data_IF_796454584219
#
_entry.id   IF_796454584219
#
_cell.length_a   1.000
_cell.length_b   1.000
_cell.length_c   1.000
_cell.angle_alpha   90.00
_cell.angle_beta   90.00
_cell.angle_gamma   90.00
#
_symmetry.space_group_name_H-M   'P 1'
#
loop_
_entity.id
_entity.type
_entity.pdbx_description
1 polymer ?
#
# COMPACT_ATOMS: atom_id res chain seq x y z
N UNK A 1 13.73 -15.89 29.89
CA UNK A 1 12.83 -15.91 28.64
C UNK A 1 12.82 -14.44 27.74
N UNK A 2 14.02 -14.27 28.07
CA UNK A 2 14.19 -13.00 26.81
C UNK A 2 15.39 -13.02 25.54
N UNK A 3 15.74 -14.28 25.23
CA UNK A 3 16.70 -14.40 24.10
C UNK A 3 16.74 -15.02 22.71
N UNK A 4 15.32 -14.89 22.67
CA UNK A 4 14.58 -15.01 21.38
C UNK A 4 14.12 -13.87 20.15
N UNK A 5 14.83 -12.33 20.58
CA UNK A 5 13.75 -11.33 19.80
C UNK A 5 14.96 -10.46 19.12
N UNK A 6 16.25 -11.27 19.16
CA UNK A 6 17.63 -10.17 18.69
C UNK A 6 17.02 -10.10 16.88
N UNK A 7 16.97 -11.32 16.18
CA UNK A 7 17.11 -11.52 14.61
C UNK A 7 15.80 -10.83 13.97
N UNK A 8 14.57 -9.60 14.94
CA UNK A 8 14.17 -9.42 14.00
C UNK A 8 14.14 -7.80 13.44
N UNK A 9 15.48 -7.55 14.13
CA UNK A 9 15.01 -5.81 13.90
C UNK A 9 16.63 -5.52 12.48
N UNK A 10 16.54 -5.80 11.64
CA UNK A 10 16.99 -5.61 10.57
C UNK A 10 16.34 -5.34 9.18
N UNK A 11 15.57 -4.73 9.15
CA UNK A 11 15.36 -4.19 7.53
C UNK A 11 14.97 -2.96 7.82
N UNK A 12 15.53 -1.72 7.71
CA UNK A 12 15.77 -0.47 7.39
C UNK A 12 16.19 -0.16 5.90
N UNK A 13 15.77 -0.16 4.61
CA UNK A 13 16.06 0.04 3.49
C UNK A 13 17.33 1.11 4.03
N UNK A 14 18.12 1.23 3.47
CA UNK A 14 19.20 2.09 3.01
C UNK A 14 18.68 3.36 2.61
N UNK A 15 17.57 4.09 2.57
CA UNK A 15 17.27 4.82 1.65
C UNK A 15 17.28 6.34 2.48
N UNK A 16 18.11 6.11 3.78
CA UNK A 16 17.87 7.01 4.58
C UNK A 16 18.91 7.25 5.46
N UNK A 17 20.08 7.58 4.97
CA UNK A 17 20.84 8.28 5.28
C UNK A 17 20.76 9.58 5.46
N UNK A 18 20.79 10.26 6.53
CA UNK A 18 21.32 11.55 7.34
C UNK A 18 22.34 12.13 6.34
N UNK A 19 22.25 12.88 5.35
CA UNK A 19 23.65 13.88 5.11
C UNK A 19 24.40 14.02 6.29
N UNK A 20 25.95 13.41 6.56
CA UNK A 20 26.53 14.51 7.57
C UNK A 20 27.41 13.22 8.00
N UNK A 21 28.26 12.53 7.28
CA UNK A 21 29.68 11.67 7.54
C UNK A 21 30.41 11.73 6.41
N UNK A 22 31.47 12.72 6.67
CA UNK A 22 32.08 12.43 4.82
C UNK A 22 33.00 10.39 5.00
N UNK A 23 32.80 10.35 3.71
CA UNK A 23 33.91 8.82 3.54
C UNK A 23 34.86 9.07 3.51
N UNK A 24 35.50 7.97 4.78
CA UNK A 24 37.09 7.56 4.33
C UNK A 24 37.56 7.02 2.92
N UNK A 25 38.69 8.28 2.48
CA UNK A 25 39.01 7.81 1.06
C UNK A 25 39.54 5.54 0.86
N UNK A 26 38.81 5.08 0.29
CA UNK A 26 38.56 4.36 -0.09
C UNK A 26 39.82 3.79 -1.46
N UNK A 27 40.48 3.32 -1.47
CA UNK A 27 41.41 3.50 -2.94
C UNK A 27 40.40 2.93 -4.33
N UNK A 28 40.63 3.72 -5.57
CA UNK A 28 39.91 3.89 -6.28
C UNK A 28 39.80 2.99 -7.24
N UNK A 29 40.37 1.41 -7.16
CA UNK A 29 40.31 0.51 -7.92
C UNK A 29 39.66 -0.81 -7.28
N UNK A 30 39.21 -0.72 -5.74
CA UNK A 30 37.92 -1.59 -5.49
C UNK A 30 36.78 -1.54 -5.39
N UNK A 31 36.57 0.15 -5.22
CA UNK A 31 35.31 0.27 -5.47
C UNK A 31 33.86 0.13 -6.00
N UNK A 32 34.80 -0.19 -7.60
CA UNK A 32 33.86 0.13 -8.28
C UNK A 32 32.85 -1.95 -8.60
N UNK A 33 33.63 -2.73 -8.18
CA UNK A 33 33.43 -3.76 -7.71
C UNK A 33 32.32 -4.66 -6.55
N UNK A 34 32.51 -3.92 -5.37
CA UNK A 34 31.96 -4.19 -4.46
C UNK A 34 30.50 -2.89 -4.72
N UNK A 35 30.51 -1.41 -5.32
CA UNK A 35 29.07 -1.34 -5.61
C UNK A 35 28.24 -1.94 -6.63
N UNK A 36 28.94 -3.02 -7.66
CA UNK A 36 28.23 -3.71 -8.32
C UNK A 36 27.61 -4.84 -7.77
N UNK A 37 28.07 -5.65 -7.14
CA UNK A 37 27.67 -6.80 -6.19
C UNK A 37 26.77 -6.00 -5.07
N UNK A 38 26.90 -5.08 -4.62
CA UNK A 38 25.59 -4.68 -3.38
C UNK A 38 24.84 -4.27 -4.15
N UNK A 39 24.22 -4.01 -5.32
CA UNK A 39 23.39 -3.54 -6.09
C UNK A 39 22.57 -4.63 -6.77
N UNK A 40 23.72 -6.38 -6.67
CA UNK A 40 23.05 -7.08 -6.89
C UNK A 40 22.40 -8.19 -5.21
N UNK A 41 21.46 -7.49 -5.08
CA UNK A 41 21.19 -7.77 -3.96
C UNK A 41 20.47 -9.58 -3.69
N UNK A 42 21.33 -10.52 -3.94
CA UNK A 42 21.28 -11.97 -4.28
C UNK A 42 19.88 -12.90 -3.38
N UNK A 43 19.58 -11.47 -2.34
CA UNK A 43 18.39 -12.12 -1.21
C UNK A 43 17.13 -11.86 -1.45
N UNK A 44 17.22 -11.16 -2.40
CA UNK A 44 15.54 -10.51 -3.25
C UNK A 44 15.73 -11.39 -4.37
N UNK A 45 16.47 -11.75 -4.83
CA UNK A 45 16.41 -12.92 -6.17
C UNK A 45 16.20 -14.10 -5.51
N UNK A 46 16.46 -14.39 -4.17
CA UNK A 46 16.34 -15.71 -3.82
C UNK A 46 14.67 -15.92 -3.49
N UNK A 47 14.48 -14.64 -3.06
CA UNK A 47 13.36 -14.40 -2.32
C UNK A 47 11.77 -14.44 -3.76
N UNK A 48 12.35 -13.79 -4.38
CA UNK A 48 11.57 -14.00 -6.02
C UNK A 48 11.40 -15.21 -6.70
N UNK A 49 12.95 -16.24 -6.32
CA UNK A 49 12.77 -17.41 -7.17
C UNK A 49 12.16 -18.56 -5.77
N UNK A 50 11.91 -18.25 -4.41
CA UNK A 50 11.23 -18.63 -3.32
C UNK A 50 9.27 -18.81 -3.86
N UNK A 51 9.23 -17.84 -4.24
CA UNK A 51 7.88 -16.72 -3.81
C UNK A 51 7.65 -17.15 -5.64
N UNK A 52 7.94 -17.37 -6.97
CA UNK A 52 7.79 -17.38 -8.29
C UNK A 52 8.18 -18.58 -8.86
N UNK A 53 9.29 -19.58 -8.02
CA UNK A 53 9.79 -20.57 -9.05
C UNK A 53 11.32 -19.99 -9.23
N UNK A 54 12.04 -20.62 -9.90
CA UNK A 54 13.61 -20.63 -10.86
C UNK A 54 13.29 -19.61 -11.68
N UNK A 55 12.52 -19.75 -12.76
CA UNK A 55 12.50 -19.26 -13.90
C UNK A 55 12.02 -17.89 -13.79
N UNK A 56 10.23 -17.72 -13.24
CA UNK A 56 10.02 -16.57 -13.14
C UNK A 56 10.11 -15.14 -11.96
N UNK A 57 11.05 -15.93 -11.02
CA UNK A 57 11.72 -15.38 -10.18
C UNK A 57 12.56 -14.60 -10.33
N UNK A 58 13.82 -15.43 -11.48
CA UNK A 58 15.47 -14.82 -11.88
C UNK A 58 14.80 -13.92 -12.75
N UNK A 59 13.25 -13.97 -14.07
CA UNK A 59 12.93 -13.18 -14.58
C UNK A 59 12.82 -11.76 -14.22
N UNK A 60 11.50 -11.64 -13.13
CA UNK A 60 11.28 -11.35 -12.41
C UNK A 60 12.49 -10.29 -11.40
N UNK A 61 13.32 -10.50 -11.12
CA UNK A 61 14.73 -10.42 -10.50
C UNK A 61 15.59 -9.54 -11.46
N UNK A 62 15.85 -10.30 -13.06
CA UNK A 62 16.38 -9.13 -13.64
C UNK A 62 15.62 -7.89 -13.94
N UNK A 63 14.59 -8.06 -14.10
CA UNK A 63 13.98 -6.85 -14.44
C UNK A 63 14.02 -5.97 -13.31
N UNK A 64 13.91 -5.86 -11.86
CA UNK A 64 14.54 -4.90 -11.59
C UNK A 64 15.87 -4.62 -11.55
N UNK A 65 16.71 -5.71 -11.30
CA UNK A 65 18.46 -5.22 -11.04
C UNK A 65 18.89 -4.52 -12.29
N UNK A 66 18.67 -5.20 -13.48
CA UNK A 66 19.40 -4.87 -15.08
C UNK A 66 19.50 -3.23 -15.60
N UNK A 67 17.66 -3.05 -15.31
CA UNK A 67 17.64 -0.95 -15.52
C UNK A 67 18.49 -0.53 -14.10
N UNK A 68 18.82 -0.80 -12.94
CA UNK A 68 19.66 -0.28 -11.91
C UNK A 68 21.46 -0.11 -12.33
N UNK A 69 21.73 -1.18 -13.76
CA UNK A 69 23.04 -0.84 -14.16
C UNK A 69 22.71 0.33 -14.91
N UNK A 70 22.18 0.56 -15.54
CA UNK A 70 22.34 1.34 -16.55
C UNK A 70 21.68 3.14 -16.57
N UNK A 71 22.25 4.29 -16.14
CA UNK A 71 22.08 5.30 -16.19
C UNK A 71 20.65 6.08 -17.14
N UNK A 72 20.60 5.26 -18.29
CA UNK A 72 19.59 5.14 -19.70
C UNK A 72 18.62 4.31 -18.83
N UNK A 73 18.28 3.70 -17.89
CA UNK A 73 17.23 3.27 -18.27
C UNK A 73 15.85 3.59 -18.23
N UNK A 74 15.33 3.52 -19.47
CA UNK A 74 13.74 3.85 -19.78
C UNK A 74 12.89 3.42 -18.38
N UNK A 75 12.59 4.40 -17.69
CA UNK A 75 11.34 4.22 -16.74
C UNK A 75 9.90 3.93 -17.56
N UNK A 76 9.70 3.51 -18.54
CA UNK A 76 8.23 2.83 -19.18
C UNK A 76 7.87 1.57 -18.81
N UNK A 77 6.89 1.98 -17.99
CA UNK A 77 5.81 0.36 -17.52
C UNK A 77 6.37 -0.50 -18.39
N UNK A 78 6.35 -1.99 -18.24
CA UNK A 78 6.63 -3.16 -18.68
C UNK A 78 5.53 -4.33 -17.89
N UNK A 79 5.12 -4.91 -18.95
CA UNK A 79 4.20 -5.82 -18.30
C UNK A 79 5.34 -7.02 -17.67
N UNK A 80 4.91 -7.99 -16.99
CA UNK A 80 5.51 -8.88 -15.51
C UNK A 80 3.92 -9.79 -14.97
N UNK A 81 4.60 -11.06 -15.40
CA UNK A 81 3.79 -12.12 -15.11
C UNK A 81 4.25 -12.17 -13.50
N UNK A 82 3.46 -12.83 -12.40
CA UNK A 82 3.48 -13.23 -11.34
C UNK A 82 2.13 -14.30 -11.26
N UNK A 83 2.74 -15.79 -10.75
CA UNK A 83 2.15 -16.49 -10.52
C UNK A 83 0.22 -16.37 -10.06
N UNK A 84 0.67 -15.66 -8.77
CA UNK A 84 -0.96 -15.03 -8.26
C UNK A 84 -1.77 -14.53 -8.97
N UNK A 85 -0.99 -13.49 -9.83
CA UNK A 85 -2.30 -12.71 -10.42
C UNK A 85 -2.74 -13.69 -11.91
N UNK A 86 -4.12 -13.64 -12.28
CA UNK A 86 -3.92 -14.30 -13.97
C UNK A 86 -3.77 -13.12 -15.16
N UNK A 87 -3.46 -11.64 -14.83
CA UNK A 87 -3.35 -11.36 -15.79
C UNK A 87 -1.58 -10.60 -15.52
N UNK A 88 -1.14 -10.17 -16.46
CA UNK A 88 0.05 -9.35 -16.16
C UNK A 88 0.24 -8.16 -15.67
N UNK A 89 0.78 -7.41 -15.05
CA UNK A 89 1.27 -6.50 -13.69
C UNK A 89 1.86 -5.53 -14.72
N UNK A 90 1.89 -4.40 -14.76
CA UNK A 90 2.54 -3.49 -15.70
C UNK A 90 3.62 -2.63 -14.48
N UNK A 91 4.85 -2.65 -14.76
CA UNK A 91 5.26 -2.09 -13.57
C UNK A 91 6.84 -0.65 -14.35
N UNK A 92 7.05 -0.08 -13.56
CA UNK A 92 7.95 0.68 -14.07
C UNK A 92 9.50 -0.03 -13.41
N UNK A 93 10.31 -0.44 -14.14
CA UNK A 93 11.40 -0.73 -13.97
C UNK A 93 12.44 -0.01 -13.39
N UNK A 94 13.63 -0.26 -12.11
CA UNK A 94 14.17 0.91 -11.41
C UNK A 94 13.59 2.21 -10.68
N UNK A 95 12.28 1.61 -10.30
CA UNK A 95 11.22 2.29 -9.28
C UNK A 95 10.83 1.86 -8.26
N UNK A 96 10.53 2.03 -7.50
CA UNK A 96 9.54 1.32 -5.90
C UNK A 96 8.23 0.75 -6.57
N UNK A 97 7.64 0.70 -7.55
CA UNK A 97 6.77 0.24 -7.78
C UNK A 97 7.15 -1.74 -7.65
N UNK A 98 8.37 -1.88 -7.75
CA UNK A 98 9.19 -3.66 -7.43
C UNK A 98 8.88 -3.59 -5.89
N UNK A 99 9.17 -2.81 -5.14
CA UNK A 99 8.99 -2.96 -3.43
C UNK A 99 7.89 -3.10 -2.88
N UNK A 100 6.37 -2.15 -3.76
CA UNK A 100 5.32 -2.54 -3.46
C UNK A 100 4.70 -3.77 -4.12
N UNK A 101 4.88 -4.28 -5.23
CA UNK A 101 4.90 -5.67 -5.27
C UNK A 101 5.36 -7.03 -4.58
N UNK A 102 6.43 -6.82 -4.40
CA UNK A 102 7.30 -7.39 -3.35
C UNK A 102 6.87 -7.03 -2.14
N UNK A 103 5.98 -6.39 -1.40
CA UNK A 103 5.36 -6.10 -0.19
C UNK A 103 3.90 -6.90 -0.15
N UNK A 104 3.38 -6.99 -1.19
CA UNK A 104 2.05 -7.14 -1.49
C UNK A 104 2.06 -8.95 -2.39
N UNK A 105 2.90 -8.87 -3.17
CA UNK A 105 2.37 -10.50 -3.19
C UNK A 105 3.51 -11.51 -3.02
N UNK A 106 4.84 -11.12 -2.69
CA UNK A 106 5.56 -12.53 -2.00
C UNK A 106 5.55 -11.90 -0.62
N UNK A 107 5.59 -11.28 0.50
CA UNK A 107 5.58 -10.65 1.83
C UNK A 107 4.27 -11.09 2.03
N UNK A 108 2.89 -10.90 1.49
CA UNK A 108 2.10 -11.28 1.58
C UNK A 108 1.45 -9.80 2.56
N UNK A 109 2.09 -8.46 2.25
CA UNK A 109 1.53 -7.43 3.65
C UNK A 109 0.24 -7.20 3.76
N UNK A 110 -0.96 -7.75 3.25
CA UNK A 110 -1.92 -7.83 3.88
C UNK A 110 -3.15 -8.90 3.99
N UNK A 111 -2.26 -10.25 3.99
CA UNK A 111 -2.51 -11.53 4.18
C UNK A 111 -2.95 -11.53 6.25
N UNK A 112 -4.25 -11.91 6.39
CA UNK A 112 -4.68 -11.73 7.49
C UNK A 112 -3.73 -13.64 8.40
N UNK A 113 -3.59 -14.47 7.31
CA UNK A 113 -3.20 -15.77 8.20
C UNK A 113 -2.08 -15.77 9.93
N UNK A 114 -1.80 -14.71 9.98
CA UNK A 114 -0.89 -14.42 10.63
C UNK A 114 -2.02 -14.10 12.31
N UNK A 115 -3.18 -14.06 12.12
CA UNK A 115 -4.07 -13.57 12.68
C UNK A 115 -5.56 -15.06 12.99
N UNK A 116 -5.45 -16.10 13.12
CA UNK A 116 -6.76 -16.72 12.34
C UNK A 116 -7.94 -16.33 12.84
N UNK A 117 -7.91 -15.57 14.00
CA UNK A 117 -8.90 -15.55 14.36
C UNK A 117 -10.12 -14.49 14.27
N UNK A 118 -9.21 -13.39 13.56
CA UNK A 118 -9.48 -11.90 12.74
C UNK A 118 -9.73 -12.05 11.85
N UNK A 119 -9.46 -12.87 11.15
CA UNK A 119 -9.09 -13.42 9.53
C UNK A 119 -10.45 -14.29 9.63
N UNK A 120 -10.74 -15.04 10.20
CA UNK A 120 -12.14 -15.99 10.64
C UNK A 120 -13.27 -15.32 10.74
N UNK A 121 -13.04 -13.79 11.52
CA UNK A 121 -14.56 -12.67 11.56
C UNK A 121 -14.37 -12.03 10.64
N UNK A 122 -13.41 -11.50 9.76
CA UNK A 122 -13.47 -11.06 8.72
C UNK A 122 -14.51 -11.72 7.08
N UNK A 123 -13.81 -13.46 7.33
CA UNK A 123 -14.52 -13.67 6.15
C UNK A 123 -15.94 -14.01 6.27
N UNK A 124 -16.14 -14.15 7.58
CA UNK A 124 -17.55 -14.39 8.13
C UNK A 124 -18.50 -13.28 7.77
N UNK A 125 -17.53 -12.10 8.18
CA UNK A 125 -18.81 -10.71 7.69
C UNK A 125 -18.93 -10.55 6.49
N UNK A 126 -17.74 -10.76 5.14
CA UNK A 126 -18.01 -10.77 4.24
C UNK A 126 -19.39 -11.60 3.59
N UNK A 127 -18.91 -12.70 4.02
CA UNK A 127 -20.18 -14.22 3.79
C UNK A 127 -21.27 -13.54 4.40
N UNK A 128 -21.95 -13.10 5.02
CA UNK A 128 -22.38 -12.65 5.81
C UNK A 128 -23.59 -11.30 5.11
N UNK A 129 -22.53 -10.63 4.45
CA UNK A 129 -23.03 -9.41 3.68
C UNK A 129 -23.56 -10.03 2.36
N UNK A 130 -23.13 -10.57 1.57
CA UNK A 130 -23.30 -11.49 0.82
C UNK A 130 -24.48 -12.42 1.01
N UNK A 131 -24.80 -12.94 1.81
CA UNK A 131 -26.27 -13.42 2.23
C UNK A 131 -27.16 -12.30 2.49
N UNK A 132 -26.79 -11.44 2.97
CA UNK A 132 -28.06 -10.27 3.22
C UNK A 132 -28.18 -9.90 1.81
N UNK A 133 -27.90 -10.00 0.89
CA UNK A 133 -28.02 -9.01 -0.57
C UNK A 133 -27.14 -7.85 -0.24
N UNK A 134 -26.01 -7.89 0.54
CA UNK A 134 -25.68 -6.53 0.62
C UNK A 134 -23.88 -6.53 -0.45
N UNK A 135 -23.39 -5.45 -0.61
CA UNK A 135 -22.06 -5.73 -1.63
C UNK A 135 -21.11 -5.05 -0.80
N UNK A 136 -20.27 -6.29 -0.16
CA UNK A 136 -18.77 -5.76 0.34
C UNK A 136 -18.45 -4.42 -0.41
N UNK A 137 -17.82 -3.34 0.56
CA UNK A 137 -16.80 -2.23 -0.24
C UNK A 137 -15.76 -2.55 0.03
N UNK A 138 -14.75 -2.63 -0.60
CA UNK A 138 -13.05 -2.13 -0.30
C UNK A 138 -12.75 -0.98 -0.97
N UNK A 139 -11.83 -0.19 0.08
CA UNK A 139 -11.17 1.40 -0.33
C UNK A 139 -10.06 0.99 -0.46
N UNK A 140 -9.28 0.96 -1.52
CA UNK A 140 -8.03 1.66 -1.56
C UNK A 140 -7.74 2.92 -1.91
N UNK A 141 -7.27 3.55 -0.53
CA UNK A 141 -7.12 4.51 -0.44
C UNK A 141 -5.40 4.99 -0.18
N UNK A 142 -4.99 6.00 -1.48
CA UNK A 142 -3.14 5.86 -2.04
C UNK A 142 -3.04 4.79 -2.58
N UNK A 143 -4.03 4.40 -3.68
CA UNK A 143 -3.78 2.69 -4.62
C UNK A 143 -2.56 2.83 -5.23
N UNK A 144 -1.73 3.70 -5.34
CA UNK A 144 -0.67 3.73 -6.63
C UNK A 144 -0.68 3.38 -7.68
N UNK A 145 0.12 2.01 -7.74
CA UNK A 145 0.07 1.59 -9.52
C UNK A 145 -1.22 0.26 -9.44
N UNK A 146 -2.44 0.38 -8.56
CA UNK A 146 -3.28 -0.54 -8.14
C UNK A 146 -2.90 -2.45 -7.66
N UNK A 147 -1.55 -2.22 -6.94
CA UNK A 147 -1.52 -3.81 -6.35
C UNK A 147 -2.05 -3.97 -5.45
N UNK A 148 -2.13 -3.50 -4.38
CA UNK A 148 -3.46 -3.76 -3.51
C UNK A 148 -4.87 -3.74 -3.40
N UNK A 149 -5.13 -2.98 -4.92
CA UNK A 149 -6.75 -3.55 -4.84
C UNK A 149 -6.85 -4.92 -5.88
N UNK A 150 -5.68 -5.23 -6.43
CA UNK A 150 -5.49 -6.50 -7.33
C UNK A 150 -5.35 -7.77 -5.98
N UNK A 151 -4.86 -7.45 -5.44
CA UNK A 151 -4.67 -8.29 -4.03
C UNK A 151 -5.89 -8.47 -3.47
N UNK A 152 -6.72 -7.79 -2.74
CA UNK A 152 -8.09 -7.47 -2.28
C UNK A 152 -9.09 -8.38 -3.08
N UNK A 153 -9.40 -7.71 -4.39
CA UNK A 153 -9.76 -8.46 -5.76
C UNK A 153 -9.53 -10.01 -5.52
N UNK A 154 -8.52 -10.62 -5.63
CA UNK A 154 -8.38 -12.11 -5.39
C UNK A 154 -9.04 -12.94 -4.02
N UNK A 155 -8.88 -11.84 -2.55
CA UNK A 155 -9.51 -12.57 -1.30
C UNK A 155 -10.87 -12.28 -1.48
N UNK A 156 -11.57 -11.23 -2.17
CA UNK A 156 -12.88 -11.24 -1.72
C UNK A 156 -13.08 -10.91 -3.19
N UNK A 157 -13.51 -12.22 -3.63
CA UNK A 157 -14.31 -11.84 -5.25
C UNK A 157 -15.68 -11.21 -6.14
N UNK A 158 -16.23 -11.11 -4.61
CA UNK A 158 -17.91 -10.47 -4.81
C UNK A 158 -17.51 -8.76 -4.00
N UNK A 159 -16.48 -8.01 -3.85
CA UNK A 159 -16.33 -6.91 -3.10
C UNK A 159 -16.19 -6.42 -4.28
N UNK A 160 -17.04 -5.07 -4.07
CA UNK A 160 -15.76 -3.63 -5.04
C UNK A 160 -15.36 -2.97 -4.27
N UNK A 161 -14.10 -2.46 -5.21
CA UNK A 161 -13.28 -2.12 -4.67
C UNK A 161 -13.49 -0.77 -5.29
N UNK A 162 -12.76 0.30 -4.68
CA UNK A 162 -12.31 1.71 -5.26
C UNK A 162 -10.88 1.54 -4.92
N UNK A 163 -10.68 2.15 -5.86
CA UNK A 163 -9.02 2.22 -6.02
C UNK A 163 -8.63 3.79 -5.94
N UNK A 164 -8.13 4.57 -5.32
CA UNK A 164 -8.16 6.10 -5.15
C UNK A 164 -6.71 6.50 -5.27
N UNK A 165 -6.40 7.44 -6.40
CA UNK A 165 -5.24 7.52 -6.39
C UNK A 165 -5.01 8.98 -7.18
N UNK A 166 -4.39 10.51 -6.42
CA UNK A 166 -4.34 11.22 -6.93
C UNK A 166 -2.81 11.70 -8.26
N UNK A 167 -1.90 11.30 -7.83
CA UNK A 167 -0.86 10.76 -8.89
C UNK A 167 -0.95 10.60 -10.17
N UNK A 168 -1.00 11.50 -11.33
CA UNK A 168 -1.87 11.36 -12.72
C UNK A 168 -0.93 9.70 -13.07
N UNK A 169 0.30 9.95 -13.15
CA UNK A 169 0.90 8.55 -13.31
C UNK A 169 0.72 7.51 -13.02
N UNK A 170 0.80 7.31 -11.54
CA UNK A 170 0.36 5.96 -10.84
C UNK A 170 -1.14 6.11 -11.59
N UNK A 171 -2.23 6.85 -11.64
CA UNK A 171 -3.25 6.44 -11.63
C UNK A 171 -3.78 5.96 -13.57
N UNK A 172 -2.83 6.45 -14.46
CA UNK A 172 -2.79 5.76 -15.71
C UNK A 172 -2.16 4.33 -15.60
N UNK A 173 -1.50 3.91 -14.72
CA UNK A 173 -0.80 2.71 -14.90
C UNK A 173 -1.67 1.70 -13.71
N UNK A 174 -2.56 2.84 -12.57
CA UNK A 174 -3.46 1.89 -11.57
C UNK A 174 -4.75 1.20 -13.08
N UNK A 175 -5.10 2.45 -14.04
CA UNK A 175 -5.90 2.05 -15.33
C UNK A 175 -5.62 1.24 -15.42
N UNK A 176 -4.57 0.88 -16.04
CA UNK A 176 -3.99 -0.11 -17.00
C UNK A 176 -3.46 -1.80 -16.13
N UNK A 177 -3.35 -1.95 -15.00
CA UNK A 177 -3.48 -2.70 -14.17
C UNK A 177 -4.69 -3.29 -14.18
N UNK A 178 -5.73 -2.72 -13.63
CA UNK A 178 -7.32 -2.92 -13.03
C UNK A 178 -7.99 -3.28 -14.20
N UNK A 179 -7.90 -2.99 -15.43
CA UNK A 179 -8.65 -3.20 -16.61
C UNK A 179 -8.91 -4.58 -16.39
N UNK A 180 -8.78 -5.67 -16.42
CA UNK A 180 -9.61 -6.74 -16.56
C UNK A 180 -10.20 -7.34 -15.43
N UNK A 181 -10.06 -6.57 -14.17
CA UNK A 181 -11.51 -6.66 -12.99
C UNK A 181 -12.72 -5.70 -12.99
N UNK A 182 -13.83 -5.89 -13.73
CA UNK A 182 -15.09 -5.42 -13.40
C UNK A 182 -15.69 -4.65 -12.14
N UNK A 183 -14.88 -5.65 -10.82
CA UNK A 183 -15.12 -5.03 -10.06
C UNK A 183 -14.30 -3.82 -8.95
N UNK A 184 -13.44 -3.42 -9.62
CA UNK A 184 -12.79 -2.15 -8.97
C UNK A 184 -12.44 -0.77 -10.38
N UNK A 185 -12.75 -0.48 -9.28
CA UNK A 185 -12.86 1.03 -9.78
C UNK A 185 -12.03 2.15 -9.57
N UNK A 186 -11.31 2.08 -11.06
CA UNK A 186 -10.36 3.51 -10.53
C UNK A 186 -10.52 5.21 -10.29
N UNK A 187 -10.11 5.68 -9.41
CA UNK A 187 -10.73 7.26 -9.18
C UNK A 187 -9.30 7.64 -9.14
N UNK A 188 -9.38 9.16 -9.90
CA UNK A 188 -8.48 9.93 -10.15
C UNK A 188 -8.85 11.01 -9.02
N UNK A 189 -8.30 10.74 -7.64
CA UNK A 189 -8.37 11.99 -6.39
C UNK A 189 -7.62 11.70 -5.64
N UNK A 190 -7.39 12.70 -4.95
CA UNK A 190 -7.24 12.44 -3.35
C UNK A 190 -8.16 11.93 -2.60
N UNK A 191 -7.61 10.82 -1.71
CA UNK A 191 -8.72 10.88 -0.08
C UNK A 191 -8.63 12.10 0.61
N UNK A 192 -9.52 12.68 1.28
CA UNK A 192 -9.44 13.80 2.04
C UNK A 192 -11.27 13.69 3.32
N UNK A 193 -11.00 14.31 4.10
CA UNK A 193 -12.07 14.52 4.86
C UNK A 193 -13.40 15.36 4.23
N UNK A 194 -13.11 16.37 3.05
CA UNK A 194 -14.22 16.88 2.86
C UNK A 194 -14.16 17.18 0.90
N UNK A 195 -15.04 18.04 0.35
CA UNK A 195 -14.85 17.94 -1.37
C UNK A 195 -14.10 19.16 -1.11
N UNK A 196 -12.78 19.59 -2.17
CA UNK A 196 -11.77 20.21 -2.08
C UNK A 196 -11.19 20.18 -2.70
N UNK A 197 -9.53 20.91 -3.41
CA UNK A 197 -8.98 20.71 -4.26
C UNK A 197 -7.44 20.85 -3.33
N UNK A 198 -6.73 19.86 -3.79
CA UNK A 198 -5.02 19.94 -3.72
C UNK A 198 -4.22 19.67 -4.50
N UNK A 199 -3.06 19.96 -3.75
CA UNK A 199 -1.57 20.19 -4.72
C UNK A 199 -1.24 18.84 -4.61
N UNK A 200 -0.14 18.43 -5.53
CA UNK A 200 0.55 17.29 -4.96
C UNK A 200 1.82 17.37 -4.99
N UNK A 201 2.94 16.84 -4.05
CA UNK A 201 4.28 17.39 -4.14
C UNK A 201 4.76 15.67 -3.68
N UNK A 202 5.78 15.63 -4.55
CA UNK A 202 6.69 14.67 -4.34
C UNK A 202 7.93 15.06 -4.31
N UNK A 203 8.66 15.25 -2.64
CA UNK A 203 9.75 15.78 -2.43
C UNK A 203 11.01 14.51 -2.88
N UNK A 204 10.71 13.65 -3.08
CA UNK A 204 11.48 12.39 -3.49
C UNK A 204 12.14 11.75 -4.72
N UNK A 205 10.83 12.50 -5.52
CA UNK A 205 11.19 12.32 -6.95
C UNK A 205 10.54 10.45 -7.26
N UNK A 206 10.09 9.75 -5.80
CA UNK A 206 10.14 8.44 -6.24
C UNK A 206 8.45 8.30 -6.68
N UNK A 207 7.69 7.30 -7.49
CA UNK A 207 6.19 6.85 -7.69
C UNK A 207 5.07 6.92 -6.35
N UNK A 208 6.06 6.20 -5.54
CA UNK A 208 5.00 6.54 -4.18
C UNK A 208 4.75 7.70 -3.22
N UNK A 209 6.22 8.73 -3.25
CA UNK A 209 6.16 9.49 -2.44
C UNK A 209 5.30 10.65 -2.38
N UNK A 210 4.12 10.46 -3.21
CA UNK A 210 3.20 11.52 -3.81
C UNK A 210 2.58 11.92 -2.28
N UNK A 211 2.46 13.17 -2.00
CA UNK A 211 1.48 13.80 -1.15
C UNK A 211 1.02 14.88 -1.28
N UNK A 212 -0.61 14.73 -0.85
CA UNK A 212 -1.38 15.71 -1.11
C UNK A 212 -1.32 16.78 -0.32
N UNK A 213 -1.21 18.24 -0.40
CA UNK A 213 -1.59 19.06 0.32
C UNK A 213 -2.50 19.78 -0.09
N UNK A 214 -3.88 20.86 0.66
CA UNK A 214 -4.72 21.46 0.63
C UNK A 214 -4.26 22.93 0.26
N UNK A 215 -4.89 23.63 -0.96
CA UNK A 215 -4.48 24.60 -1.60
C UNK A 215 -5.89 25.87 -1.55
N UNK A 216 -7.15 24.84 -1.93
CA UNK A 216 -8.52 25.32 -2.77
C UNK A 216 -8.18 25.59 -4.24
N UNK A 217 -7.30 25.70 -5.08
CA UNK A 217 -6.90 26.00 -6.21
C UNK A 217 -6.27 25.12 -6.58
N UNK A 218 -5.70 23.62 -6.05
CA UNK A 218 -5.11 22.45 -6.48
C UNK A 218 -5.78 22.13 -7.63
N UNK A 219 -4.86 20.84 -8.24
CA UNK A 219 -4.64 20.83 -9.49
C UNK A 219 -5.80 19.37 -9.52
N UNK A 220 -5.74 18.56 -8.25
CA UNK A 220 -6.34 17.42 -8.09
C UNK A 220 -7.55 17.49 -7.22
N UNK A 221 -8.52 17.24 -8.09
CA UNK A 221 -10.24 17.00 -6.66
C UNK A 221 -10.04 15.96 -5.50
N UNK A 222 -10.46 16.30 -4.42
CA UNK A 222 -10.94 15.50 -3.33
C UNK A 222 -12.04 14.57 -3.99
N UNK A 223 -12.01 13.63 -2.72
CA UNK A 223 -12.94 12.41 -2.41
C UNK A 223 -12.99 12.07 -1.13
N UNK A 224 -14.59 11.90 -0.55
CA UNK A 224 -14.75 11.58 0.82
C UNK A 224 -14.68 10.06 0.97
N UNK A 225 -14.07 9.06 1.82
CA UNK A 225 -14.74 7.99 2.50
C UNK A 225 -16.22 7.72 1.75
N UNK A 226 -17.47 8.60 2.56
CA UNK A 226 -18.70 9.07 2.51
C UNK A 226 -18.94 8.50 0.96
N UNK A 227 -18.56 9.84 0.41
CA UNK A 227 -18.82 10.07 -1.45
C UNK A 227 -18.85 8.52 -2.05
N UNK A 228 -17.40 7.83 -1.74
CA UNK A 228 -17.08 6.39 -2.37
C UNK A 228 -18.72 5.33 -1.75
N UNK A 229 -18.34 5.65 -1.03
CA UNK A 229 -19.41 4.71 0.16
C UNK A 229 -20.73 4.50 -0.73
N UNK A 230 -21.34 5.98 -1.02
CA UNK A 230 -22.75 6.31 -1.22
C UNK A 230 -22.52 5.74 -3.13
N UNK A 231 -21.51 5.77 -3.79
CA UNK A 231 -21.70 4.86 -5.27
C UNK A 231 -21.98 3.99 -5.85
N UNK A 232 -21.98 2.93 -3.83
CA UNK A 232 -22.65 1.39 -4.60
C UNK A 232 -23.98 1.50 -3.63
N UNK A 233 -25.32 1.72 -3.67
CA UNK A 233 -26.54 1.59 -3.39
C UNK A 233 -26.69 0.71 -2.17
N UNK A 234 -26.38 -0.79 -1.97
CA UNK A 234 -26.50 -1.65 -1.13
C UNK A 234 -24.81 -1.99 -0.49
N UNK A 235 -23.78 -0.91 -1.07
CA UNK A 235 -22.39 -0.81 -0.21
C UNK A 235 -22.11 -0.88 1.21
N UNK A 236 -22.05 -2.06 1.97
CA UNK A 236 -21.10 -1.76 2.96
C UNK A 236 -19.62 -1.88 3.60
N UNK A 237 -18.93 -1.16 4.13
CA UNK A 237 -17.63 -0.77 3.67
C UNK A 237 -17.19 -2.37 4.53
N UNK A 238 -16.22 -2.71 3.96
CA UNK A 238 -15.56 -4.49 4.77
C UNK A 238 -14.13 -4.17 5.20
N UNK A 239 -13.07 -3.46 4.25
CA UNK A 239 -11.89 -2.96 4.22
C UNK A 239 -12.01 -1.61 4.43
N UNK A 240 -11.21 -0.72 4.77
CA UNK A 240 -10.66 0.44 4.63
C UNK A 240 -8.83 0.58 4.35
N UNK A 241 -8.33 0.57 3.16
CA UNK A 241 -6.90 0.64 3.40
C UNK A 241 -6.31 2.29 3.18
N UNK A 242 -5.66 2.90 4.05
CA UNK A 242 -5.27 4.21 4.01
C UNK A 242 -3.47 4.01 3.79
N UNK A 243 -3.21 4.81 2.83
CA UNK A 243 -1.93 5.20 2.42
C UNK A 243 -1.71 5.96 1.65
N UNK A 244 -1.51 7.21 2.59
CA UNK A 244 -1.95 8.57 1.81
C UNK A 244 -0.54 9.48 2.10
N UNK A 245 0.41 9.07 2.47
CA UNK A 245 1.69 9.71 2.41
C UNK A 245 1.24 11.08 3.35
N UNK A 246 1.11 11.21 4.11
CA UNK A 246 1.22 12.56 5.31
C UNK A 246 -0.14 13.24 5.23
N UNK A 247 -1.18 12.75 4.47
CA UNK A 247 -2.87 12.77 4.73
C UNK A 247 -3.83 12.82 5.54
N UNK A 248 -3.03 11.78 6.58
CA UNK A 248 -3.90 11.47 7.80
C UNK A 248 -4.84 12.45 8.47
N UNK A 249 -3.67 13.74 8.99
CA UNK A 249 -4.48 14.32 9.42
C UNK A 249 -6.02 15.05 9.09
N UNK A 250 -5.50 15.29 7.78
CA UNK A 250 -6.69 15.44 7.01
C UNK A 250 -7.93 14.88 6.91
N UNK A 251 -8.01 13.54 6.70
CA UNK A 251 -8.53 12.38 6.29
C UNK A 251 -9.23 12.27 7.64
N UNK A 252 -8.52 12.03 9.23
CA UNK A 252 -9.28 12.24 9.63
C UNK A 252 -9.65 12.93 11.20
N UNK A 253 -9.57 14.56 10.57
CA UNK A 253 -10.11 15.82 11.14
C UNK A 253 -11.54 15.55 11.07
N UNK A 254 -12.51 15.42 10.08
CA UNK A 254 -14.00 14.95 10.45
C UNK A 254 -14.29 14.53 9.15
N UNK A 255 -15.94 14.23 9.41
CA UNK A 255 -16.65 13.10 8.23
C UNK A 255 -16.23 11.36 8.77
N UNK A 256 -15.43 11.15 9.95
CA UNK A 256 -15.59 9.85 10.01
C UNK A 256 -16.44 8.78 10.62
N UNK A 257 -17.46 9.30 10.47
CA UNK A 257 -18.54 8.29 10.65
C UNK A 257 -18.52 6.36 10.07
N UNK A 258 -17.67 6.60 9.10
CA UNK A 258 -17.87 5.43 8.39
C UNK A 258 -16.51 4.48 9.36
N UNK A 259 -15.76 5.03 10.41
CA UNK A 259 -14.97 3.93 11.35
C UNK A 259 -15.68 3.24 12.23
N UNK A 260 -16.23 3.29 12.52
CA UNK A 260 -17.68 2.68 13.13
C UNK A 260 -18.36 1.43 12.34
N UNK A 261 -18.87 1.52 11.12
CA UNK A 261 -19.45 0.59 10.13
C UNK A 261 -17.94 -0.06 9.41
N UNK A 262 -16.54 0.26 9.51
CA UNK A 262 -15.82 -0.12 9.08
C UNK A 262 -15.12 -1.84 9.82
N UNK A 263 -15.39 -2.92 10.01
CA UNK A 263 -14.43 -4.33 10.21
C UNK A 263 -13.09 -4.07 10.14
N UNK A 264 -12.12 -3.49 9.22
CA UNK A 264 -10.88 -3.76 9.12
C UNK A 264 -10.25 -2.34 8.79
N UNK A 265 -9.58 -1.63 9.17
CA UNK A 265 -8.88 -0.74 8.74
C UNK A 265 -7.52 -0.68 8.84
N UNK A 266 -6.67 -0.83 7.45
CA UNK A 266 -5.48 -0.91 7.65
C UNK A 266 -4.88 0.08 7.33
N UNK A 267 -3.88 0.66 7.83
CA UNK A 267 -3.37 1.80 7.56
C UNK A 267 -1.88 1.77 7.96
N UNK A 268 -0.94 3.25 6.85
CA UNK A 268 0.52 3.39 7.47
C UNK A 268 0.35 4.43 7.90
N UNK A 269 1.26 5.00 9.15
CA UNK A 269 1.35 6.13 9.95
C UNK A 269 2.90 6.58 8.90
N UNK A 270 2.77 8.17 8.54
CA UNK A 270 3.88 8.71 8.30
C UNK A 270 4.25 10.06 9.20
N UNK A 271 4.31 9.86 10.45
CA UNK A 271 4.68 10.78 11.30
C UNK A 271 6.27 10.83 11.03
N UNK A 272 7.09 9.73 10.62
CA UNK A 272 8.32 10.34 10.07
C UNK A 272 8.43 11.81 9.17
N UNK A 273 7.67 11.53 7.84
CA UNK A 273 7.73 12.83 7.54
C UNK A 273 7.91 14.19 7.84
N UNK A 274 7.36 14.30 8.93
CA UNK A 274 7.18 15.31 9.35
C UNK A 274 7.07 15.68 10.76
N UNK A 275 8.26 15.54 11.49
CA UNK A 275 8.44 15.10 13.17
C UNK A 275 7.51 15.90 13.40
N UNK A 276 6.43 15.70 14.82
CA UNK A 276 5.27 16.69 16.20
C UNK A 276 4.52 17.40 14.77
N UNK A 277 3.91 16.48 13.79
CA UNK A 277 2.82 16.87 13.20
C UNK A 277 1.74 16.20 14.06
N UNK A 278 1.75 14.88 14.55
CA UNK A 278 0.75 14.11 15.49
C UNK A 278 -0.18 13.76 14.34
N UNK A 279 0.27 12.47 12.89
CA UNK A 279 -0.25 12.13 12.47
C UNK A 279 -0.97 10.82 12.70
N UNK A 280 -0.03 10.51 13.55
CA UNK A 280 -0.38 9.01 14.41
C UNK A 280 -1.50 9.43 15.56
N UNK A 281 -1.74 10.69 16.31
CA UNK A 281 -2.63 11.25 17.25
C UNK A 281 -3.81 11.43 16.85
N UNK A 282 -3.63 11.95 15.36
CA UNK A 282 -5.30 12.08 14.75
C UNK A 282 -5.65 10.52 14.27
N UNK A 283 -4.91 10.05 13.97
CA UNK A 283 -5.57 8.41 13.88
C UNK A 283 -6.01 7.59 14.89
N UNK A 284 -5.07 7.46 15.65
CA UNK A 284 -5.78 6.90 17.26
C UNK A 284 -6.60 7.30 17.63
N UNK A 285 -6.81 9.02 17.99
CA UNK A 285 -7.87 9.40 18.54
C UNK A 285 -8.75 9.35 17.51
N UNK A 286 -9.36 9.24 16.72
CA UNK A 286 -10.42 8.79 15.99
C UNK A 286 -10.80 6.92 15.81
N UNK A 287 -10.18 6.23 16.24
CA UNK A 287 -10.03 4.98 16.07
C UNK A 287 -10.32 4.47 16.99
N UNK A 288 -9.73 5.01 18.24
CA UNK A 288 -9.98 4.76 19.71
C UNK A 288 -11.21 4.90 20.07
N UNK A 289 -11.95 5.89 19.43
CA UNK A 289 -13.84 5.99 19.90
C UNK A 289 -14.59 4.58 20.19
N UNK A 290 -14.13 3.70 19.07
CA UNK A 290 -14.77 2.21 19.30
C UNK A 290 -14.16 1.28 20.06
N UNK A 291 -13.88 0.77 20.55
CA UNK A 291 -13.35 -0.55 20.71
C UNK A 291 -12.97 -1.66 19.50
N UNK A 292 -11.41 -1.71 19.60
CA UNK A 292 -10.50 -2.45 18.17
C UNK A 292 -9.29 -2.78 19.21
N UNK A 293 -8.93 -3.82 18.40
CA UNK A 293 -7.81 -4.60 18.00
C UNK A 293 -7.18 -4.16 17.23
N UNK A 294 -5.70 -3.86 17.37
CA UNK A 294 -4.54 -3.30 16.63
C UNK A 294 -3.28 -4.22 16.77
N UNK A 295 -3.10 -4.53 15.34
CA UNK A 295 -2.35 -5.59 14.71
C UNK A 295 -1.12 -4.68 14.06
N UNK A 296 0.46 -5.48 14.00
CA UNK A 296 1.43 -4.45 13.24
C UNK A 296 1.91 -5.81 12.52
N UNK A 297 1.96 -5.48 11.28
CA UNK A 297 2.48 -5.87 10.31
C UNK A 297 3.85 -5.45 8.99
N UNK A 298 5.20 -5.38 8.94
CA UNK A 298 5.65 -4.07 8.85
C UNK A 298 5.25 -2.92 9.13
N UNK A 299 5.23 -2.17 7.81
CA UNK A 299 4.49 -0.39 8.32
C UNK A 299 2.94 -0.45 8.35
N UNK A 300 2.28 -1.52 7.87
CA UNK A 300 1.05 -1.93 7.98
C UNK A 300 0.37 -1.75 9.63
N UNK A 301 -0.64 -0.85 9.51
CA UNK A 301 -1.30 -1.60 11.17
C UNK A 301 -2.64 -1.38 10.46
N UNK A 302 -3.11 -2.85 11.37
CA UNK A 302 -4.69 -3.43 10.98
C UNK A 302 -5.52 -3.08 12.60
N UNK A 303 -6.54 -2.42 12.50
CA UNK A 303 -7.40 -2.36 13.09
C UNK A 303 -8.42 -2.99 12.59
N UNK A 304 -8.84 -3.94 13.99
CA UNK A 304 -10.34 -4.54 13.75
C UNK A 304 -11.17 -4.26 14.66
N UNK A 305 -12.54 -3.72 14.40
CA UNK A 305 -13.74 -3.68 15.25
C UNK A 305 -14.22 -4.98 15.96
N UNK A 306 -14.01 -4.51 17.52
CA UNK A 306 -15.14 -5.89 18.30
C UNK A 306 -16.67 -6.07 17.88
N UNK A 307 -16.99 -5.00 17.03
CA UNK A 307 -18.24 -5.55 16.84
C UNK A 307 -18.61 -6.81 15.72
N UNK A 308 -17.60 -7.04 15.00
CA UNK A 308 -17.07 -8.09 14.52
C UNK A 308 -17.35 -10.09 15.78
N UNK A 309 -16.37 -9.40 16.54
CA UNK A 309 -16.69 -10.65 17.92
C UNK A 309 -18.02 -10.80 18.48
N UNK A 310 -18.50 -9.76 18.42
CA UNK A 310 -20.24 -10.00 19.26
C UNK A 310 -21.33 -10.67 17.84
N UNK A 311 -20.58 -11.28 16.83
CA UNK A 311 -21.43 -11.62 15.37
C UNK A 311 -21.29 -13.16 15.25
N UNK A 312 -20.67 -13.61 16.56
CA UNK A 312 -20.26 -15.28 16.04
C UNK A 312 -21.09 -16.22 17.64
#
# INVERSE_FOLDING_TARGET
MYARYADQVAYFPDAYRVHGSQPLACNQGLCLRCGMLEQLELGRWWKAVKAFGLGQGTSAYLFLALPRLSRFAERKAKPMRIPSVPHPIWLRPATTDWYVMEQIFIDQGFSLSRWPEHERAIRSNYERMLERGQTPVILDCGAHIGLAALWFAQQFLHARIFAVEPAQDNFELLRQNVSSHPNITPIHAAIWDRDTRVDLVNPDGEPWAWAARESGSGEVQTVTVRDLLQREPNGFPLIVKIDIEGGEIELFRSNVEWIEQTPLIVFELHDWQGGWRGAGHSVFSRLSTHPRDYMQRADNMFSFAHSLAQMN
#
